data_IF_395309015802
#
_entry.id   IF_395309015802
#
_cell.length_a   1.000
_cell.length_b   1.000
_cell.length_c   1.000
_cell.angle_alpha   90.00
_cell.angle_beta   90.00
_cell.angle_gamma   90.00
#
_symmetry.space_group_name_H-M   'P 1'
#
loop_
_entity.id
_entity.type
_entity.pdbx_description
1 polymer ?
#
# COMPACT_ATOMS: atom_id res chain seq x y z
N UNK A 1 0.92 -2.74 24.41
CA UNK A 1 1.05 -2.57 22.88
C UNK A 1 2.18 -1.63 22.41
N UNK A 2 3.20 -2.86 21.44
CA UNK A 2 3.83 -1.45 20.70
C UNK A 2 3.87 -1.42 19.19
N UNK A 3 3.26 0.14 19.23
CA UNK A 3 2.76 0.58 17.76
C UNK A 3 3.47 0.11 16.36
N UNK A 4 3.14 -0.38 15.51
CA UNK A 4 3.38 -0.70 14.43
C UNK A 4 4.70 0.31 13.86
N UNK A 5 5.93 0.02 13.10
CA UNK A 5 6.04 1.54 12.92
C UNK A 5 6.76 1.24 11.64
N UNK A 6 6.07 -0.03 10.92
CA UNK A 6 5.89 -0.43 9.43
C UNK A 6 5.04 -1.03 8.57
N UNK A 7 3.82 -0.41 7.88
CA UNK A 7 2.83 -1.23 7.44
C UNK A 7 2.72 -1.41 5.64
N UNK A 8 2.80 -2.59 5.67
CA UNK A 8 2.99 -3.07 4.33
C UNK A 8 0.90 -2.88 3.89
N UNK A 9 0.69 -2.04 2.58
CA UNK A 9 -0.90 -1.76 2.24
C UNK A 9 -0.66 -2.47 0.77
N UNK A 10 -1.35 -3.32 0.40
CA UNK A 10 -2.03 -4.15 -0.65
C UNK A 10 -3.21 -3.26 -1.37
N UNK A 11 -2.55 -2.43 -2.35
CA UNK A 11 -3.42 -1.46 -3.30
C UNK A 11 -4.56 -2.32 -3.68
N UNK A 12 -5.69 -1.84 -4.63
CA UNK A 12 -6.58 -1.87 -5.02
C UNK A 12 -6.52 -2.81 -6.46
N UNK A 13 -4.60 -2.63 -7.24
CA UNK A 13 -4.56 -3.36 -8.59
C UNK A 13 -5.38 -2.15 -9.53
N UNK A 14 -5.70 -3.22 -10.83
CA UNK A 14 -5.73 -2.19 -12.17
C UNK A 14 -7.39 -2.28 -11.80
N UNK A 15 -8.51 -1.03 -12.40
CA UNK A 15 -9.44 -0.54 -12.21
C UNK A 15 -10.23 -1.96 -13.25
N UNK A 16 -11.46 -2.27 -12.79
CA UNK A 16 -12.26 -3.25 -13.61
C UNK A 16 -13.82 -2.97 -12.84
N UNK A 17 -14.61 -3.50 -13.46
CA UNK A 17 -15.80 -3.53 -13.10
C UNK A 17 -16.42 -4.15 -11.90
N UNK A 18 -17.09 -2.48 -10.87
CA UNK A 18 -17.11 -2.61 -9.62
C UNK A 18 -15.59 -3.25 -8.36
N UNK A 19 -14.86 -2.06 -9.57
CA UNK A 19 -13.41 -1.70 -8.45
C UNK A 19 -12.78 -0.97 -9.53
N UNK A 20 -12.90 0.57 -8.87
CA UNK A 20 -12.66 1.63 -9.32
C UNK A 20 -11.75 2.59 -8.46
N UNK A 21 -12.06 4.21 -8.76
CA UNK A 21 -11.83 5.22 -7.90
C UNK A 21 -11.98 5.38 -6.51
N UNK A 22 -12.98 4.60 -5.76
CA UNK A 22 -13.25 4.75 -4.50
C UNK A 22 -12.19 3.85 -3.55
N UNK A 23 -11.10 2.95 -4.20
CA UNK A 23 -10.71 2.19 -3.70
C UNK A 23 -9.03 3.04 -3.90
N UNK A 24 -8.88 3.97 -4.81
CA UNK A 24 -8.03 4.70 -4.71
C UNK A 24 -8.08 5.76 -3.90
N UNK A 25 -9.27 6.41 -3.58
CA UNK A 25 -9.48 7.29 -2.49
C UNK A 25 -8.92 6.76 -1.28
N UNK A 26 -9.85 5.61 -0.91
CA UNK A 26 -9.55 4.98 0.69
C UNK A 26 -8.40 4.78 0.95
N UNK A 27 -7.58 4.48 -0.21
CA UNK A 27 -6.19 3.66 -0.02
C UNK A 27 -5.37 4.98 0.36
N UNK A 28 -5.77 6.00 -0.45
CA UNK A 28 -4.83 7.65 0.01
C UNK A 28 -4.90 7.71 1.19
N UNK A 29 -6.67 7.79 1.67
CA UNK A 29 -6.73 7.65 3.28
C UNK A 29 -5.90 7.51 3.81
N UNK A 30 -6.02 6.13 3.79
CA UNK A 30 -5.23 5.49 4.49
C UNK A 30 -3.63 5.52 4.67
N UNK A 31 -3.17 5.82 3.72
CA UNK A 31 -1.51 6.26 3.88
C UNK A 31 -1.32 7.45 4.69
N UNK A 32 -2.15 8.34 4.14
CA UNK A 32 -2.16 9.51 4.92
C UNK A 32 -2.47 9.49 6.38
N UNK A 33 -2.99 8.85 7.17
CA UNK A 33 -3.44 8.28 8.24
C UNK A 33 -2.80 7.91 8.99
N UNK A 34 -1.72 6.83 8.54
CA UNK A 34 -0.78 6.23 8.80
C UNK A 34 0.80 7.14 9.18
N UNK A 35 0.56 8.04 8.17
CA UNK A 35 1.51 9.03 8.17
C UNK A 35 1.49 10.11 9.33
N UNK A 36 0.29 10.80 9.85
CA UNK A 36 0.00 11.18 10.43
C UNK A 36 0.60 10.70 11.83
N UNK A 37 0.40 9.37 12.25
CA UNK A 37 0.76 8.86 13.56
C UNK A 37 2.77 8.08 13.17
N UNK A 38 3.41 8.85 12.32
CA UNK A 38 4.51 8.97 11.95
C UNK A 38 4.93 6.94 11.65
N UNK A 39 3.91 6.92 11.26
CA UNK A 39 4.20 5.05 10.66
C UNK A 39 4.61 5.12 9.06
N UNK A 40 6.04 4.40 8.68
CA UNK A 40 6.27 4.16 7.74
C UNK A 40 5.54 3.33 6.77
N UNK A 41 5.11 3.63 5.52
CA UNK A 41 4.08 2.86 4.23
C UNK A 41 4.69 2.27 3.49
N UNK A 42 4.47 1.28 3.22
CA UNK A 42 5.23 0.70 2.18
C UNK A 42 3.73 0.57 0.91
N UNK A 43 3.77 0.40 -0.18
CA UNK A 43 2.32 0.28 -0.74
C UNK A 43 3.09 -0.97 -2.11
N UNK A 44 2.28 -1.35 -2.19
CA UNK A 44 2.27 -2.28 -3.65
C UNK A 44 1.01 -2.29 -4.17
N UNK A 45 1.08 -2.00 -4.95
CA UNK A 45 0.18 -1.97 -6.39
C UNK A 45 0.90 -1.08 -7.93
N UNK A 46 -0.19 -2.16 -8.70
CA UNK A 46 0.32 -2.31 -10.07
C UNK A 46 -0.19 -0.83 -10.93
N UNK A 47 -1.37 -0.83 -10.22
CA UNK A 47 -1.93 0.17 -10.87
C UNK A 47 -1.22 1.83 -10.77
N UNK A 48 -0.41 2.01 -12.31
CA UNK A 48 0.28 3.54 -12.26
C UNK A 48 -0.27 5.17 -12.04
N UNK A 49 -2.22 4.72 -12.45
CA UNK A 49 -2.48 5.89 -12.36
C UNK A 49 -3.24 5.95 -11.51
N UNK A 50 -2.86 5.88 -10.26
CA UNK A 50 -3.96 6.17 -9.00
C UNK A 50 -2.88 7.22 -8.22
N UNK A 51 -3.59 8.10 -6.82
CA UNK A 51 -3.22 9.00 -6.23
C UNK A 51 -2.32 8.25 -4.96
N UNK A 52 -2.49 6.65 -4.69
CA UNK A 52 -2.05 6.36 -4.14
C UNK A 52 -0.54 5.94 -3.95
N UNK A 53 -0.01 5.86 -5.41
CA UNK A 53 1.08 5.27 -5.91
C UNK A 53 1.86 6.61 -6.30
N UNK A 54 1.66 7.88 -5.91
CA UNK A 54 2.41 8.91 -5.96
C UNK A 54 3.47 8.89 -4.96
N UNK A 55 4.77 8.73 -5.47
CA UNK A 55 6.23 8.89 -4.46
C UNK A 55 6.01 9.68 -3.04
N UNK A 56 5.43 10.45 -3.30
CA UNK A 56 4.33 11.88 -2.21
C UNK A 56 4.36 11.13 -1.24
N UNK A 57 3.19 10.14 -1.17
CA UNK A 57 2.45 9.66 -0.19
C UNK A 57 2.87 8.20 0.62
N UNK A 58 3.29 7.28 -0.62
CA UNK A 58 3.88 6.21 0.76
C UNK A 58 4.98 6.62 -0.05
N UNK A 59 5.99 5.87 2.02
CA UNK A 59 7.41 6.50 1.55
C UNK A 59 7.84 4.98 0.86
N UNK A 60 7.47 3.94 0.28
CA UNK A 60 8.13 3.05 -1.03
C UNK A 60 6.67 2.37 -1.53
N UNK A 61 6.70 2.82 -3.20
CA UNK A 61 5.95 1.87 -3.89
C UNK A 61 6.51 0.82 -4.49
N UNK A 62 5.71 -0.32 -4.41
CA UNK A 62 6.05 -1.29 -5.55
C UNK A 62 4.90 -1.32 -6.60
N UNK A 63 5.41 -1.02 -7.80
CA UNK A 63 4.49 -1.68 -9.02
C UNK A 63 4.91 -2.89 -9.32
N UNK A 64 4.38 -3.94 -8.28
CA UNK A 64 4.14 -5.30 -8.70
C UNK A 64 2.71 -5.70 -9.03
N UNK A 65 2.83 -7.10 -9.29
CA UNK A 65 1.38 -8.41 -9.82
C UNK A 65 1.04 -7.88 -8.18
N UNK A 66 -0.15 -7.50 -8.00
CA UNK A 66 -1.23 -8.16 -6.50
C UNK A 66 -1.26 -9.98 -6.40
N UNK A 67 0.12 -10.78 -6.09
CA UNK A 67 0.12 -12.26 -6.11
C UNK A 67 0.51 -12.53 -5.18
N UNK A 68 0.31 -13.54 -4.08
CA UNK A 68 1.00 -14.29 -3.18
C UNK A 68 2.33 -14.43 -3.45
N UNK A 69 2.76 -14.53 -4.49
CA UNK A 69 4.63 -14.88 -4.73
C UNK A 69 5.02 -13.72 -4.57
N UNK A 70 4.60 -12.52 -5.19
CA UNK A 70 5.32 -10.88 -5.04
C UNK A 70 5.03 -10.25 -3.96
N UNK A 71 3.86 -10.56 -3.05
CA UNK A 71 3.87 -10.18 -1.62
C UNK A 71 4.86 -10.57 -0.65
N UNK A 72 4.82 -12.20 -0.63
CA UNK A 72 5.66 -12.68 -0.03
C UNK A 72 7.13 -12.33 -0.25
N UNK A 73 7.91 -11.81 -1.81
CA UNK A 73 9.00 -11.39 -1.89
C UNK A 73 9.03 -9.98 -1.04
N UNK A 74 8.20 -9.21 -1.06
CA UNK A 74 8.05 -7.78 -0.26
C UNK A 74 8.23 -7.77 0.95
N UNK A 75 6.85 -8.63 1.25
CA UNK A 75 6.99 -8.89 3.15
C UNK A 75 8.62 -9.82 3.98
N UNK A 76 9.50 -10.31 2.87
CA UNK A 76 10.44 -11.11 3.26
C UNK A 76 11.65 -9.80 3.04
N UNK A 77 11.64 -8.82 2.21
CA UNK A 77 12.39 -8.14 2.15
C UNK A 77 12.40 -6.90 3.14
N UNK A 78 11.28 -6.42 3.06
CA UNK A 78 10.61 -5.57 3.81
C UNK A 78 10.51 -5.52 5.73
N UNK A 79 10.07 -6.89 5.36
CA UNK A 79 9.85 -7.14 7.11
C UNK A 79 8.98 -6.24 7.89
N UNK A 80 7.41 -5.87 7.06
CA UNK A 80 6.35 -4.90 7.42
C UNK A 80 6.07 -5.47 9.21
N UNK A 81 5.65 -4.48 10.26
CA UNK A 81 5.16 -5.27 11.11
C UNK A 81 3.92 -5.28 11.06
N UNK A 82 2.91 -4.89 10.09
CA UNK A 82 1.43 -5.49 10.12
C UNK A 82 1.09 -4.82 8.46
N UNK A 83 0.11 -5.31 7.62
CA UNK A 83 -0.42 -5.78 6.58
C UNK A 83 -2.01 -5.41 6.81
N UNK A 84 -2.13 -3.97 5.77
CA UNK A 84 -3.42 -3.26 5.30
C UNK A 84 -3.98 -3.91 4.07
N UNK A 85 -5.04 -4.76 4.33
CA UNK A 85 -5.25 -5.33 3.06
C UNK A 85 -7.15 -4.78 2.63
#
# INVERSE_FOLDING_TARGET
MRMSKKVLILGSGGLKIGQAGEFDYSGSQAIKALKEEAIRVILMNPNIATVQTDEKLADTVYFLPLTQEFALKVIQKERPDAILL
#
